data_IF_784807948740
#
_entry.id   IF_784807948740
#
_cell.length_a   1.000
_cell.length_b   1.000
_cell.length_c   1.000
_cell.angle_alpha   90.00
_cell.angle_beta   90.00
_cell.angle_gamma   90.00
#
_symmetry.space_group_name_H-M   'P 1'
#
loop_
_entity.id
_entity.type
_entity.pdbx_description
1 polymer ?
#
# COMPACT_ATOMS: atom_id res chain seq x y z
N UNK A 1 -5.47 15.42 18.65
CA UNK A 1 -4.37 14.69 18.17
C UNK A 1 -5.12 13.50 17.80
N UNK A 2 -5.36 13.12 16.87
CA UNK A 2 -5.64 11.52 16.50
C UNK A 2 -4.40 10.41 16.33
N UNK A 3 -4.52 10.15 16.95
CA UNK A 3 -3.55 8.46 17.31
C UNK A 3 -3.79 7.76 16.17
N UNK A 4 -3.06 7.61 15.11
CA UNK A 4 -3.07 6.89 13.67
C UNK A 4 -2.54 5.66 14.60
N UNK A 5 -3.42 4.43 14.56
CA UNK A 5 -2.98 2.94 15.00
C UNK A 5 -2.00 2.76 14.15
N UNK A 6 -0.70 2.84 14.38
CA UNK A 6 0.81 2.55 13.70
C UNK A 6 0.35 0.53 13.37
N UNK A 7 0.39 0.19 12.24
CA UNK A 7 0.60 -1.10 12.21
C UNK A 7 2.55 -1.42 12.53
N UNK A 8 3.00 -2.31 13.39
CA UNK A 8 3.92 -2.43 13.45
C UNK A 8 3.87 -3.93 14.28
N UNK A 9 5.06 -4.63 12.83
CA UNK A 9 5.58 -6.04 12.89
C UNK A 9 6.98 -5.94 13.84
N UNK A 10 6.53 -6.73 15.21
CA UNK A 10 7.42 -6.82 16.45
C UNK A 10 8.53 -8.41 16.02
N UNK A 11 9.76 -8.54 16.70
CA UNK A 11 10.30 -10.20 16.85
C UNK A 11 9.78 -11.37 17.28
N UNK A 12 8.29 -11.10 17.05
CA UNK A 12 7.74 -11.93 18.14
C UNK A 12 6.51 -12.83 16.57
N UNK A 13 6.60 -11.37 15.85
CA UNK A 13 5.68 -11.71 14.71
C UNK A 13 6.67 -12.90 13.32
N UNK A 14 8.01 -13.13 13.73
CA UNK A 14 8.93 -13.50 13.04
C UNK A 14 8.41 -15.10 13.28
N UNK A 15 8.08 -15.63 14.29
CA UNK A 15 8.04 -16.65 14.61
C UNK A 15 7.19 -17.96 13.60
N UNK A 16 7.94 -18.23 12.87
CA UNK A 16 7.66 -20.01 11.97
C UNK A 16 8.16 -19.02 10.75
N UNK A 17 8.64 -17.67 10.64
CA UNK A 17 8.90 -17.43 9.22
C UNK A 17 10.42 -17.99 8.78
N UNK A 18 10.91 -18.82 8.07
CA UNK A 18 12.24 -19.54 7.38
C UNK A 18 13.02 -18.56 6.55
N UNK A 19 13.66 -18.73 7.34
CA UNK A 19 15.32 -17.37 6.71
C UNK A 19 16.44 -18.47 6.06
N UNK A 20 17.00 -17.55 5.01
CA UNK A 20 16.68 -16.45 4.74
C UNK A 20 15.26 -16.40 3.40
N UNK A 21 14.30 -15.56 3.67
CA UNK A 21 13.01 -14.81 2.68
C UNK A 21 13.85 -14.35 1.80
N UNK A 22 13.98 -14.68 0.67
CA UNK A 22 14.25 -13.50 -0.47
C UNK A 22 12.88 -13.11 -1.03
N UNK A 23 11.33 -13.97 -0.27
CA UNK A 23 10.31 -13.69 -1.07
C UNK A 23 9.72 -12.06 -0.08
N UNK A 24 9.15 -11.16 -1.01
CA UNK A 24 8.49 -9.85 -0.61
C UNK A 24 7.11 -10.59 0.41
N UNK A 25 7.04 -9.45 0.93
CA UNK A 25 5.66 -9.70 1.70
C UNK A 25 4.94 -8.86 1.04
N UNK A 26 3.73 -9.26 1.21
CA UNK A 26 2.59 -9.40 -0.14
C UNK A 26 1.54 -9.17 0.68
N UNK A 27 0.80 -8.43 1.88
CA UNK A 27 -0.42 -8.14 2.16
C UNK A 27 -1.64 -7.85 0.94
N UNK A 28 -2.62 -8.14 2.17
CA UNK A 28 -3.69 -7.96 1.69
C UNK A 28 -4.62 -6.56 2.43
N UNK A 29 -5.33 -5.62 0.99
CA UNK A 29 -5.17 -3.91 1.87
C UNK A 29 -6.97 -4.15 1.18
N UNK A 30 -7.42 -3.46 1.65
CA UNK A 30 -8.52 -2.72 1.58
C UNK A 30 -8.22 -1.01 0.88
N UNK A 31 -8.05 -0.64 -0.21
CA UNK A 31 -7.63 0.87 -0.45
C UNK A 31 -9.39 1.11 -1.69
N UNK A 32 -9.72 2.52 -1.22
CA UNK A 32 -10.76 3.02 -1.54
C UNK A 32 -12.23 2.21 -1.54
N UNK A 33 -12.46 1.51 -0.86
CA UNK A 33 -12.77 0.08 -0.76
C UNK A 33 -13.55 -0.82 -2.12
N UNK A 34 -12.06 -0.97 -2.73
CA UNK A 34 -11.68 -2.28 -3.32
C UNK A 34 -10.55 -2.99 -2.36
N UNK A 35 -10.67 -4.66 -2.66
CA UNK A 35 -9.74 -5.09 -2.26
C UNK A 35 -8.67 -5.80 -2.95
N UNK A 36 -7.44 -5.28 -2.79
CA UNK A 36 -6.34 -5.55 -3.32
C UNK A 36 -4.97 -6.44 -2.97
N UNK A 37 -5.01 -7.42 -3.76
CA UNK A 37 -4.62 -8.76 -3.26
C UNK A 37 -2.87 -8.96 -2.83
N UNK A 38 -2.62 -8.12 -3.85
CA UNK A 38 -0.91 -8.03 -4.14
C UNK A 38 -0.44 -6.90 -3.72
N UNK A 39 -0.26 -5.97 -2.69
CA UNK A 39 0.66 -5.16 -2.33
C UNK A 39 2.18 -5.43 -1.44
N UNK A 40 2.72 -4.92 -1.97
CA UNK A 40 3.96 -4.72 -1.82
C UNK A 40 4.25 -4.36 -0.88
N UNK A 41 5.20 -4.73 0.48
CA UNK A 41 5.77 -3.72 1.59
C UNK A 41 7.00 -4.22 1.25
N UNK A 42 7.50 -2.80 1.00
CA UNK A 42 9.15 -2.76 0.80
C UNK A 42 9.38 -1.19 2.21
N UNK A 43 10.00 -1.52 3.25
CA UNK A 43 10.63 -1.04 3.93
C UNK A 43 11.60 -0.44 3.76
N UNK A 44 12.78 -0.44 2.55
CA UNK A 44 13.20 0.37 1.79
C UNK A 44 12.74 1.46 0.65
N UNK A 45 11.55 1.65 0.31
CA UNK A 45 10.79 2.47 -0.06
C UNK A 45 10.34 3.88 0.72
N UNK A 46 10.58 5.15 0.19
CA UNK A 46 9.97 6.22 1.18
C UNK A 46 8.86 6.93 0.61
N UNK A 47 8.07 6.07 -0.79
CA UNK A 47 6.77 6.81 -1.27
C UNK A 47 6.35 5.51 -1.61
N UNK A 48 4.44 5.40 -1.24
CA UNK A 48 3.72 4.41 -2.41
C UNK A 48 3.83 4.31 -3.81
N UNK A 49 3.86 3.31 -4.00
CA UNK A 49 3.33 3.51 -5.81
C UNK A 49 2.11 2.55 -6.18
N UNK A 50 1.08 3.12 -6.63
CA UNK A 50 0.14 2.77 -7.27
C UNK A 50 0.16 2.63 -8.35
N UNK A 51 0.13 1.36 -9.46
CA UNK A 51 -0.12 1.21 -10.91
C UNK A 51 -1.70 1.62 -11.31
N UNK A 52 -1.19 2.71 -12.85
CA UNK A 52 -2.51 3.17 -13.20
C UNK A 52 -3.41 2.10 -13.68
N UNK A 53 -2.93 0.29 -13.81
CA UNK A 53 -3.92 -0.64 -14.46
C UNK A 53 -4.99 -0.94 -12.69
N UNK A 54 -4.28 -0.93 -11.51
CA UNK A 54 -4.74 -1.13 -10.50
C UNK A 54 -5.91 -0.06 -10.43
N UNK A 55 -4.77 0.93 -10.55
CA UNK A 55 -6.04 2.89 -10.19
C UNK A 55 -7.27 2.41 -11.07
N UNK A 56 -7.64 1.90 -12.25
CA UNK A 56 -8.69 2.00 -13.62
C UNK A 56 -9.68 0.79 -12.72
N UNK A 57 -8.79 -0.17 -12.29
CA UNK A 57 -9.92 -1.26 -12.09
C UNK A 57 -10.57 -0.96 -10.47
N UNK A 58 -9.90 0.06 -9.64
CA UNK A 58 -10.64 0.32 -8.40
C UNK A 58 -11.84 1.56 -8.74
N UNK A 59 -11.96 2.23 -9.90
CA UNK A 59 -13.06 3.01 -10.21
C UNK A 59 -12.45 4.12 -10.07
N UNK A 60 -11.73 5.31 -9.11
CA UNK A 60 -10.88 6.30 -9.67
C UNK A 60 -10.29 6.51 -11.43
N UNK A 61 -10.51 8.13 -11.55
CA UNK A 61 -10.08 8.12 -12.76
C UNK A 61 -8.44 9.07 -12.96
N UNK A 62 -8.16 9.42 -13.84
CA UNK A 62 -6.77 10.15 -14.55
C UNK A 62 -7.41 11.53 -13.84
N UNK A 63 -8.67 11.88 -13.99
CA UNK A 63 -8.59 13.30 -13.71
C UNK A 63 -8.83 13.53 -12.18
N UNK A 64 -8.92 12.31 -10.98
CA UNK A 64 -8.52 12.72 -9.60
C UNK A 64 -7.41 12.42 -9.12
N UNK A 65 -6.43 12.61 -10.09
CA UNK A 65 -4.91 12.37 -10.05
C UNK A 65 -4.66 14.27 -9.64
N UNK A 66 -3.87 14.52 -8.76
CA UNK A 66 -3.00 15.83 -8.27
C UNK A 66 -1.66 15.45 -9.54
N UNK A 67 -1.51 16.84 -10.18
CA UNK A 67 -0.48 17.00 -10.70
C UNK A 67 1.02 16.99 -10.20
N UNK A 68 1.89 16.20 -10.40
CA UNK A 68 2.91 15.98 -9.99
C UNK A 68 4.26 16.12 -10.98
N UNK A 69 5.05 17.19 -10.31
CA UNK A 69 6.43 17.08 -11.61
C UNK A 69 7.61 16.24 -10.92
N UNK A 70 7.23 16.00 -9.43
CA UNK A 70 8.59 15.42 -8.98
C UNK A 70 9.08 14.06 -9.47
N UNK A 71 10.03 13.34 -10.27
CA UNK A 71 10.55 12.37 -10.51
C UNK A 71 10.41 11.17 -9.51
N UNK A 72 10.21 10.08 -9.55
CA UNK A 72 10.52 9.09 -8.51
C UNK A 72 11.59 8.55 -9.03
N UNK A 73 12.92 8.45 -7.91
CA UNK A 73 13.55 7.68 -8.05
C UNK A 73 14.04 6.12 -7.44
N UNK A 74 14.57 5.41 -8.55
CA UNK A 74 14.88 4.14 -8.45
C UNK A 74 16.23 3.93 -7.61
N UNK A 75 16.13 2.20 -7.03
CA UNK A 75 17.46 1.90 -6.46
C UNK A 75 18.57 2.19 -7.75
N UNK A 76 18.68 2.07 -8.89
CA UNK A 76 19.44 2.13 -9.79
C UNK A 76 19.51 3.73 -10.58
N UNK A 77 19.08 4.35 -10.07
CA UNK A 77 19.27 6.10 -10.34
C UNK A 77 18.42 6.62 -11.71
N UNK A 78 17.63 5.32 -11.73
CA UNK A 78 17.03 5.52 -13.11
C UNK A 78 15.59 6.08 -11.69
N UNK A 79 14.46 7.31 -13.08
CA UNK A 79 13.36 7.81 -12.42
C UNK A 79 12.31 7.66 -13.60
N UNK A 80 11.41 7.43 -12.81
CA UNK A 80 9.93 7.34 -13.99
C UNK A 80 9.18 8.92 -13.39
N UNK A 81 8.65 9.29 -14.64
CA UNK A 81 8.06 10.25 -14.38
C UNK A 81 6.68 10.28 -13.92
N UNK A 82 6.08 10.28 -12.37
CA UNK A 82 4.26 9.83 -12.12
C UNK A 82 3.46 10.29 -13.09
N UNK A 83 2.54 9.83 -13.58
CA UNK A 83 1.22 10.88 -14.14
C UNK A 83 0.59 11.72 -13.01
N UNK A 84 1.06 11.52 -11.74
CA UNK A 84 0.44 11.97 -10.63
C UNK A 84 0.43 11.72 -9.37
N UNK A 85 -0.10 12.50 -8.41
CA UNK A 85 -0.08 11.55 -6.94
C UNK A 85 -2.09 11.52 -6.96
N UNK A 86 -2.05 10.34 -5.69
CA UNK A 86 -3.36 10.39 -5.06
C UNK A 86 -3.98 10.25 -3.77
N UNK A 87 -4.58 10.49 -3.04
CA UNK A 87 -5.21 9.87 -1.59
C UNK A 87 -6.28 9.57 -1.76
N UNK A 88 -6.22 7.89 -1.19
CA UNK A 88 -6.79 7.40 -1.27
C UNK A 88 -7.00 6.36 -0.16
N UNK A 89 -8.40 6.45 0.46
CA UNK A 89 -8.88 5.74 1.97
C UNK A 89 -7.91 4.57 2.27
N UNK A 90 -7.54 4.14 3.07
CA UNK A 90 -6.53 3.06 3.17
C UNK A 90 -7.45 1.22 5.00
N UNK A 91 -7.66 0.94 4.48
CA UNK A 91 -7.99 -0.05 5.56
C UNK A 91 -7.11 -1.42 5.45
N UNK A 92 -6.52 -1.69 6.26
CA UNK A 92 -5.34 -3.11 6.55
C UNK A 92 -6.26 -3.74 7.82
N UNK A 93 -6.33 -5.25 7.36
CA UNK A 93 -6.68 -6.10 8.47
C UNK A 93 -7.92 -6.80 8.13
N UNK A 94 -8.35 -8.00 8.94
CA UNK A 94 -9.99 -8.63 8.47
C UNK A 94 -10.59 -8.12 9.37
N UNK A 95 -12.13 -8.09 8.58
CA UNK A 95 -12.93 -7.82 9.74
C UNK A 95 -13.36 -8.90 10.32
N UNK A 96 -13.50 -8.85 11.80
CA UNK A 96 -13.45 -9.91 12.86
C UNK A 96 -14.82 -11.10 12.40
N UNK A 97 -14.17 -12.21 11.61
CA UNK A 97 -15.50 -13.06 11.28
C UNK A 97 -16.08 -13.89 12.79
N UNK A 98 -17.04 -13.39 13.22
CA UNK A 98 -18.04 -13.49 14.16
C UNK A 98 -17.72 -14.99 14.62
N UNK A 99 -16.97 -15.72 15.61
CA UNK A 99 -16.97 -16.20 16.70
C UNK A 99 -16.27 -16.11 18.26
N UNK A 100 -15.26 -15.97 17.74
CA UNK A 100 -13.65 -15.24 18.78
C UNK A 100 -12.91 -14.25 18.58
N UNK A 101 -13.02 -12.73 19.31
CA UNK A 101 -12.38 -11.54 19.14
C UNK A 101 -10.78 -12.20 18.83
N UNK A 102 -9.73 -11.43 18.08
CA UNK A 102 -9.93 -10.17 17.50
C UNK A 102 -9.25 -9.63 16.48
N UNK A 103 -10.22 -8.96 15.37
CA UNK A 103 -9.66 -8.79 14.28
C UNK A 103 -9.48 -7.46 14.33
N UNK A 104 -8.10 -6.66 14.46
CA UNK A 104 -8.18 -5.22 14.47
C UNK A 104 -7.89 -4.36 12.99
N UNK A 105 -9.08 -3.94 12.72
CA UNK A 105 -8.89 -3.41 11.66
C UNK A 105 -7.82 -1.90 11.64
N UNK A 106 -7.18 -1.66 10.45
CA UNK A 106 -6.36 -0.16 11.23
C UNK A 106 -6.87 0.61 9.70
N UNK A 107 -7.76 1.56 10.25
CA UNK A 107 -8.04 2.81 9.38
C UNK A 107 -6.72 3.95 8.70
N UNK A 108 -6.58 4.30 7.61
CA UNK A 108 -5.85 5.66 7.12
C UNK A 108 -5.90 5.78 5.67
N UNK A 109 -4.91 6.73 5.16
CA UNK A 109 -4.97 7.04 3.98
C UNK A 109 -3.43 7.16 3.39
N UNK A 110 -3.53 6.49 2.29
CA UNK A 110 -2.62 5.62 1.29
C UNK A 110 -2.19 7.14 0.14
N UNK A 111 -1.19 7.57 0.30
CA UNK A 111 -0.80 9.08 -0.21
C UNK A 111 0.31 8.96 -1.32
N UNK A 112 0.21 8.16 -1.98
CA UNK A 112 0.64 7.68 -3.40
C UNK A 112 0.78 8.53 -4.74
N UNK A 113 2.15 7.94 -5.11
CA UNK A 113 2.39 7.82 -7.08
C UNK A 113 1.65 7.28 -7.94
N UNK A 114 1.19 7.93 -8.88
CA UNK A 114 0.12 6.58 -9.92
C UNK A 114 1.18 6.88 -11.37
N UNK A 115 1.68 5.52 -11.37
CA UNK A 115 2.81 5.26 -12.39
C UNK A 115 1.93 4.52 -14.01
N UNK A 116 2.97 4.39 -14.84
CA UNK A 116 2.45 3.64 -15.95
C UNK A 116 2.77 1.81 -15.32
N UNK A 117 1.81 1.01 -16.21
CA UNK A 117 2.50 -0.36 -16.29
C UNK A 117 3.79 -0.19 -17.33
N UNK A 118 4.45 -0.73 -17.41
CA UNK A 118 5.57 -1.28 -18.44
C UNK A 118 5.31 -2.45 -19.43
#
# INVERSE_FOLDING_TARGET
MGEGNTITFMEEDVWGVHFPHNDPLVIMIQIANTRVHQTLVDNGSSVDILYLATLKKMGPSLKDLKPCATPIYGFIRDSIQPLGTIELALTVGESPQTHHGDGNIFGGGLSGYVQRSD
#
